data_IF_066477037357
#
_entry.id   IF_066477037357
#
_cell.length_a   1.000
_cell.length_b   1.000
_cell.length_c   1.000
_cell.angle_alpha   90.00
_cell.angle_beta   90.00
_cell.angle_gamma   90.00
#
_symmetry.space_group_name_H-M   'P 1'
#
loop_
_entity.id
_entity.type
_entity.pdbx_description
1 polymer ?
#
# COMPACT_ATOMS: atom_id res chain seq x y z
N UNK A 1 -6.31 21.72 -11.32
CA UNK A 1 -6.38 20.99 -9.65
C UNK A 1 -7.61 20.81 -9.26
N UNK A 2 -8.40 22.00 -8.95
CA UNK A 2 -10.24 22.13 -8.84
C UNK A 2 -10.72 21.17 -9.39
N UNK A 3 -10.57 20.86 -10.50
CA UNK A 3 -11.57 20.61 -11.73
C UNK A 3 -11.22 18.85 -11.87
N UNK A 4 -10.33 18.39 -11.23
CA UNK A 4 -9.96 17.07 -11.13
C UNK A 4 -10.18 16.09 -9.69
N UNK A 5 -10.74 17.11 -8.46
CA UNK A 5 -11.31 16.20 -7.28
C UNK A 5 -12.55 16.61 -7.71
N UNK A 6 -13.25 17.53 -7.91
CA UNK A 6 -14.94 17.58 -8.61
C UNK A 6 -15.04 16.47 -9.07
N UNK A 7 -14.09 16.07 -9.95
CA UNK A 7 -14.17 14.61 -10.58
C UNK A 7 -14.18 13.71 -9.99
N UNK A 8 -12.88 13.79 -8.63
CA UNK A 8 -12.63 12.37 -8.04
C UNK A 8 -14.38 11.99 -7.16
N UNK A 9 -14.44 13.28 -6.51
CA UNK A 9 -15.80 13.25 -5.60
C UNK A 9 -16.80 12.67 -6.00
N UNK A 10 -17.32 13.16 -6.97
CA UNK A 10 -18.32 12.47 -8.18
C UNK A 10 -18.51 11.38 -8.89
N UNK A 11 -17.41 11.01 -9.68
CA UNK A 11 -17.10 9.52 -10.03
C UNK A 11 -17.17 8.56 -8.60
N UNK A 12 -16.39 8.70 -7.25
CA UNK A 12 -16.81 7.78 -6.12
C UNK A 12 -18.40 8.15 -5.89
N UNK A 13 -19.22 8.84 -6.03
CA UNK A 13 -20.61 8.61 -6.11
C UNK A 13 -21.49 7.48 -6.94
N UNK A 14 -20.38 7.33 -8.14
CA UNK A 14 -21.83 6.51 -9.23
C UNK A 14 -21.02 4.88 -9.84
N UNK A 15 -19.98 4.19 -9.18
CA UNK A 15 -19.65 3.30 -10.18
C UNK A 15 -19.29 2.32 -8.61
N UNK A 16 -19.77 1.86 -8.06
CA UNK A 16 -19.46 0.18 -7.08
C UNK A 16 -19.94 -0.50 -8.41
N UNK A 17 -18.61 -1.84 -8.49
CA UNK A 17 -18.71 -3.10 -8.81
C UNK A 17 -20.00 -3.84 -8.48
N UNK A 18 -21.06 -4.72 -9.22
CA UNK A 18 -22.20 -5.14 -8.81
C UNK A 18 -21.78 -6.31 -7.56
N UNK A 19 -20.49 -6.67 -7.81
CA UNK A 19 -19.84 -8.44 -6.81
C UNK A 19 -19.94 -7.11 -5.23
N UNK A 20 -19.33 -6.02 -4.92
CA UNK A 20 -18.99 -5.47 -4.02
C UNK A 20 -20.37 -5.16 -3.19
N UNK A 21 -21.25 -5.10 -3.96
CA UNK A 21 -22.90 -4.66 -3.30
C UNK A 21 -23.26 -5.99 -2.81
N UNK A 22 -23.05 -7.51 -3.05
CA UNK A 22 -24.00 -8.80 -2.16
C UNK A 22 -22.58 -8.97 -1.12
N UNK A 23 -21.72 -8.23 -0.77
CA UNK A 23 -21.27 -8.72 0.55
C UNK A 23 -21.50 -8.64 2.20
N UNK A 24 -21.91 -9.82 2.27
CA UNK A 24 -22.31 -9.81 3.82
C UNK A 24 -21.39 -9.57 4.62
N UNK A 25 -21.35 -8.27 5.00
CA UNK A 25 -20.19 -7.75 5.66
C UNK A 25 -20.27 -8.80 7.36
N UNK A 26 -21.21 -8.64 7.71
CA UNK A 26 -21.09 -8.99 9.44
C UNK A 26 -20.62 -10.39 9.30
N UNK A 27 -21.01 -11.05 7.95
CA UNK A 27 -20.36 -12.67 7.82
C UNK A 27 -18.97 -12.86 7.81
N UNK A 28 -18.75 -12.14 6.81
CA UNK A 28 -17.01 -12.15 6.35
C UNK A 28 -16.35 -11.42 7.64
N UNK A 29 -16.80 -10.07 8.17
CA UNK A 29 -16.19 -9.19 9.19
C UNK A 29 -15.81 -10.49 10.49
N UNK A 30 -16.78 -11.10 10.73
CA UNK A 30 -16.42 -12.61 11.81
C UNK A 30 -15.28 -13.66 11.89
N UNK A 31 -15.26 -13.51 10.94
CA UNK A 31 -14.13 -14.71 9.95
C UNK A 31 -12.90 -14.08 10.57
N UNK A 32 -12.46 -12.90 11.02
CA UNK A 32 -11.10 -12.27 11.31
C UNK A 32 -11.33 -12.19 12.59
N UNK A 33 -9.58 -12.60 12.91
CA UNK A 33 -9.05 -12.12 14.52
C UNK A 33 -9.02 -10.62 15.09
N UNK A 34 -9.36 -10.26 16.08
CA UNK A 34 -9.07 -9.16 16.73
C UNK A 34 -7.47 -9.09 16.79
N UNK A 35 -7.73 -7.80 16.12
CA UNK A 35 -6.07 -7.22 16.55
C UNK A 35 -6.16 -6.02 17.45
N UNK A 36 -5.60 -5.07 18.23
CA UNK A 36 -5.53 -3.94 18.54
C UNK A 36 -4.62 -2.98 17.86
N UNK A 37 -5.64 -2.11 17.59
CA UNK A 37 -5.34 -1.25 16.33
C UNK A 37 -4.57 0.24 17.26
N UNK A 38 -3.41 0.77 16.77
CA UNK A 38 -3.09 1.88 17.55
C UNK A 38 -3.79 2.87 17.53
N UNK A 39 -3.95 3.63 17.78
CA UNK A 39 -4.14 4.98 18.35
C UNK A 39 -4.35 5.67 16.20
N UNK A 40 -2.47 5.90 15.87
CA UNK A 40 -2.61 6.37 15.29
C UNK A 40 -3.85 5.70 13.61
N UNK A 41 -3.55 4.52 13.53
CA UNK A 41 -4.40 3.42 12.38
C UNK A 41 -6.17 3.93 13.00
N UNK A 42 -6.56 4.71 13.72
CA UNK A 42 -7.83 4.48 13.86
C UNK A 42 -7.49 6.37 13.58
N UNK A 43 -7.35 7.13 13.05
CA UNK A 43 -7.94 8.67 13.21
C UNK A 43 -8.45 8.71 11.35
N UNK A 44 -9.60 9.24 11.14
CA UNK A 44 -10.09 9.41 9.71
C UNK A 44 -8.70 9.53 8.94
N UNK A 45 -8.92 9.09 8.18
CA UNK A 45 -7.70 9.60 6.59
C UNK A 45 -8.60 10.08 5.49
N UNK A 46 -8.27 10.79 4.76
CA UNK A 46 -8.55 11.56 3.45
C UNK A 46 -10.31 12.02 3.63
N UNK A 47 -11.02 12.74 4.77
CA UNK A 47 -12.02 12.67 4.84
C UNK A 47 -12.67 11.86 4.79
N UNK A 48 -12.54 10.53 5.12
CA UNK A 48 -13.30 9.02 5.08
C UNK A 48 -13.78 9.11 6.34
N UNK A 49 -15.39 8.71 7.23
CA UNK A 49 -15.56 8.73 8.21
C UNK A 49 -15.51 6.99 8.45
N UNK A 50 -14.63 6.86 9.82
CA UNK A 50 -14.30 5.47 10.40
C UNK A 50 -12.85 5.01 9.43
N UNK A 51 -12.18 5.93 8.77
CA UNK A 51 -10.59 5.75 8.10
C UNK A 51 -11.29 4.45 7.43
N UNK A 52 -10.02 3.78 7.11
CA UNK A 52 -9.50 2.77 6.65
C UNK A 52 -10.45 1.38 7.74
N UNK A 53 -11.25 1.56 8.53
CA UNK A 53 -12.07 0.46 9.24
C UNK A 53 -13.50 0.62 8.53
N UNK A 54 -13.62 0.84 7.73
CA UNK A 54 -14.73 0.91 6.73
C UNK A 54 -15.22 0.41 5.79
N UNK A 55 -16.42 0.22 5.21
CA UNK A 55 -16.94 -0.45 3.93
C UNK A 55 -16.53 0.56 2.41
N UNK A 56 -17.45 1.65 3.07
CA UNK A 56 -16.99 2.80 2.17
C UNK A 56 -15.18 2.98 1.88
N UNK A 57 -14.59 2.90 2.50
CA UNK A 57 -13.11 3.20 1.94
C UNK A 57 -12.83 1.73 1.20
N UNK A 58 -13.11 1.15 1.82
CA UNK A 58 -12.83 -0.52 0.63
C UNK A 58 -13.28 -0.37 -0.81
N UNK A 59 -14.81 -0.21 -0.36
CA UNK A 59 -15.34 -0.69 -2.14
C UNK A 59 -14.76 0.50 -2.94
N UNK A 60 -14.47 1.71 -2.31
CA UNK A 60 -14.43 2.87 -3.10
C UNK A 60 -12.82 2.90 -3.23
N UNK A 61 -11.73 2.04 -2.85
CA UNK A 61 -10.57 2.77 -2.82
C UNK A 61 -10.32 2.51 -4.75
N UNK A 62 -10.44 1.66 -5.40
CA UNK A 62 -10.24 1.76 -6.79
C UNK A 62 -10.55 2.68 -7.51
N UNK A 63 -11.44 3.26 -7.49
CA UNK A 63 -12.03 4.50 -8.10
C UNK A 63 -11.39 5.23 -7.36
N UNK A 64 -11.17 5.60 -6.17
CA UNK A 64 -10.44 7.01 -5.68
C UNK A 64 -8.85 6.94 -6.59
N UNK A 65 -8.46 5.69 -6.37
CA UNK A 65 -7.04 5.49 -7.04
C UNK A 65 -7.00 5.94 -8.70
N UNK A 66 -8.07 4.98 -9.52
CA UNK A 66 -8.32 5.17 -10.56
C UNK A 66 -8.35 6.71 -11.07
N UNK A 67 -8.70 7.87 -9.78
CA UNK A 67 -9.45 9.14 -9.88
C UNK A 67 -7.77 9.83 -10.00
N UNK A 68 -6.88 9.75 -8.81
CA UNK A 68 -6.10 10.26 -8.31
C UNK A 68 -4.62 9.82 -9.25
N UNK A 69 -4.59 9.04 -10.25
CA UNK A 69 -3.63 8.26 -10.85
C UNK A 69 -4.17 8.86 -12.52
N UNK A 70 -5.59 9.01 -12.86
CA UNK A 70 -6.28 9.01 -13.88
C UNK A 70 -5.16 9.75 -15.10
N UNK A 71 -4.35 10.51 -15.24
CA UNK A 71 -3.57 10.87 -16.30
C UNK A 71 -1.82 10.21 -16.28
N UNK A 72 -1.78 9.85 -15.28
CA UNK A 72 -0.66 9.16 -14.93
C UNK A 72 -0.20 7.68 -15.81
N UNK A 73 -0.86 6.88 -16.40
CA UNK A 73 -1.00 5.60 -17.58
C UNK A 73 -1.97 5.92 -18.24
N UNK A 74 -2.00 5.33 -19.69
CA UNK A 74 -3.15 4.55 -20.36
C UNK A 74 -3.74 3.44 -19.55
N UNK A 75 -3.75 2.72 -19.17
CA UNK A 75 -3.91 1.90 -18.02
C UNK A 75 -4.23 2.78 -16.62
N UNK A 76 -4.10 3.67 -16.43
CA UNK A 76 -4.34 4.71 -15.35
C UNK A 76 -3.98 4.01 -13.82
N UNK A 77 -4.67 3.70 -13.35
CA UNK A 77 -3.77 3.71 -11.84
C UNK A 77 -3.41 2.40 -11.82
N UNK A 78 -4.04 0.96 -12.77
CA UNK A 78 -3.70 -0.35 -12.51
C UNK A 78 -2.25 -0.73 -13.29
N UNK A 79 -2.17 0.28 -14.39
CA UNK A 79 -1.03 0.00 -15.29
C UNK A 79 0.65 0.90 -14.36
N UNK A 80 0.24 2.12 -13.57
CA UNK A 80 1.06 2.14 -13.05
C UNK A 80 1.90 1.35 -11.72
N UNK A 81 0.49 0.42 -11.09
CA UNK A 81 1.29 -0.76 -10.42
C UNK A 81 1.61 -1.89 -11.25
N UNK A 82 1.61 -2.10 -12.56
CA UNK A 82 2.30 -2.87 -13.71
C UNK A 82 3.78 -2.65 -14.00
N UNK A 83 3.94 -1.11 -14.07
CA UNK A 83 5.14 -0.85 -14.06
C UNK A 83 6.07 -0.59 -12.61
N UNK A 84 5.75 -0.73 -11.62
CA UNK A 84 5.91 -0.64 -10.25
C UNK A 84 6.30 -2.61 -9.96
N UNK A 85 5.28 -3.37 -10.38
CA UNK A 85 5.90 -4.60 -10.20
C UNK A 85 6.79 -5.02 -11.23
N UNK A 86 7.44 -4.29 -12.20
CA UNK A 86 8.69 -4.60 -13.32
C UNK A 86 9.91 -4.28 -12.61
N UNK A 87 9.61 -3.65 -11.24
CA UNK A 87 11.15 -3.41 -10.68
C UNK A 87 11.44 -4.67 -9.63
N UNK A 88 10.37 -5.88 -9.23
CA UNK A 88 10.44 -6.55 -8.50
C UNK A 88 11.45 -7.92 -9.21
N UNK A 89 12.52 -8.12 -8.34
CA UNK A 89 13.67 -9.32 -9.13
C UNK A 89 12.94 -10.72 -9.79
N UNK A 90 12.88 -11.26 -10.67
CA UNK A 90 12.25 -12.09 -11.39
C UNK A 90 12.79 -13.62 -10.31
N UNK A 91 13.58 -14.04 -9.77
CA UNK A 91 13.86 -14.71 -9.44
C UNK A 91 13.22 -14.55 -7.90
N UNK A 92 12.43 -13.26 -7.21
CA UNK A 92 11.89 -13.61 -6.20
C UNK A 92 11.03 -14.80 -5.88
N UNK A 93 10.87 -15.05 -4.78
CA UNK A 93 9.66 -16.22 -4.62
C UNK A 93 8.73 -16.24 -3.13
N UNK A 94 9.19 -15.06 -2.18
CA UNK A 94 8.12 -14.73 -1.41
C UNK A 94 7.95 -13.39 -1.11
N UNK A 95 7.27 -12.62 -1.88
CA UNK A 95 6.93 -11.41 -1.48
C UNK A 95 5.96 -11.05 -0.83
N UNK A 96 6.05 -9.79 0.40
CA UNK A 96 4.81 -9.37 0.73
C UNK A 96 4.65 -7.80 0.39
N UNK A 97 3.19 -7.61 -0.08
CA UNK A 97 2.98 -6.47 -0.07
C UNK A 97 2.38 -5.52 1.25
N UNK A 98 2.85 -5.04 2.10
CA UNK A 98 2.34 -3.69 3.18
C UNK A 98 1.35 -2.88 2.61
N UNK A 99 0.42 -2.89 3.74
CA UNK A 99 -0.85 -1.86 3.87
C UNK A 99 -1.22 -2.30 2.53
N UNK A 100 -1.50 -3.43 2.21
CA UNK A 100 -2.16 -3.85 0.66
C UNK A 100 -3.41 -3.17 0.06
N UNK A 101 -4.10 -2.68 0.88
CA UNK A 101 -5.50 -1.88 0.50
C UNK A 101 -6.56 -3.35 0.32
N UNK A 102 -6.95 -2.59 -1.08
CA UNK A 102 -7.80 -3.91 -1.88
C UNK A 102 -6.68 -4.92 -2.80
N UNK A 103 -5.24 -4.79 -2.56
CA UNK A 103 -4.29 -5.92 -2.86
C UNK A 103 -4.12 -5.34 -4.69
N UNK A 104 -3.82 -4.10 -5.49
CA UNK A 104 -4.06 -4.18 -6.39
C UNK A 104 -2.60 -4.08 -7.16
N UNK A 105 -1.54 -3.71 -6.40
CA UNK A 105 -0.36 -4.03 -6.21
C UNK A 105 0.18 -5.65 -6.25
N UNK A 106 -0.07 -6.27 -4.95
CA UNK A 106 0.26 -7.48 -4.88
C UNK A 106 -0.55 -8.10 -6.10
N UNK A 107 -1.30 -7.80 -6.53
CA UNK A 107 -2.44 -8.37 -7.56
C UNK A 107 -1.23 -8.58 -8.89
N UNK A 108 -0.78 -7.06 -9.11
CA UNK A 108 -0.41 -7.26 -10.15
C UNK A 108 1.36 -8.02 -10.20
N UNK A 109 2.11 -7.62 -8.91
CA UNK A 109 3.91 -8.58 -8.82
C UNK A 109 2.64 -10.12 -9.02
N UNK A 110 1.88 -10.37 -8.36
CA UNK A 110 1.48 -11.80 -8.43
C UNK A 110 1.23 -12.41 -10.19
N UNK A 111 0.83 -11.56 -10.84
CA UNK A 111 0.47 -11.63 -12.51
C UNK A 111 1.69 -11.63 -12.92
N UNK A 112 2.96 -10.84 -12.68
CA UNK A 112 3.81 -10.48 -13.50
C UNK A 112 5.15 -11.99 -12.69
N UNK A 113 4.70 -12.72 -11.65
CA UNK A 113 5.87 -13.92 -11.09
C UNK A 113 4.79 -14.75 -10.85
N UNK A 114 4.33 -15.56 -11.65
CA UNK A 114 3.29 -17.14 -11.57
C UNK A 114 4.21 -17.60 -10.56
N UNK A 115 5.16 -17.75 -10.63
CA UNK A 115 6.04 -18.54 -9.74
C UNK A 115 6.41 -17.97 -7.96
N UNK A 116 5.88 -16.95 -7.85
CA UNK A 116 6.10 -16.38 -6.48
C UNK A 116 4.89 -16.00 -5.59
N UNK A 117 5.08 -16.23 -4.17
CA UNK A 117 3.84 -16.40 -3.70
C UNK A 117 3.69 -15.09 -3.22
N UNK A 118 3.15 -14.22 -3.35
CA UNK A 118 2.41 -12.81 -3.16
C UNK A 118 1.99 -12.74 -1.81
N UNK A 119 1.75 -12.19 -0.78
CA UNK A 119 1.10 -12.09 0.54
C UNK A 119 0.42 -10.66 0.83
N UNK A 120 -0.22 -10.21 0.42
CA UNK A 120 -0.88 -9.01 0.69
C UNK A 120 -1.67 -9.02 2.16
N UNK A 121 -0.57 -7.99 3.01
CA UNK A 121 -0.92 -8.03 4.35
C UNK A 121 -1.23 -6.58 4.75
N UNK A 122 -2.75 -6.69 5.30
CA UNK A 122 -3.43 -5.40 5.43
C UNK A 122 -4.34 -5.93 6.68
N UNK A 123 -4.33 -4.30 7.67
CA UNK A 123 -4.62 -4.24 9.08
C UNK A 123 -6.14 -4.46 8.67
N UNK A 124 -7.06 -3.63 7.69
CA UNK A 124 -8.05 -3.25 7.62
C UNK A 124 -8.65 -4.99 6.70
N UNK A 125 -9.74 -5.31 7.78
CA UNK A 125 -10.01 -6.71 7.32
C UNK A 125 -11.20 -6.11 6.46
N UNK A 126 -11.87 -5.14 5.90
CA UNK A 126 -12.73 -4.35 5.05
C UNK A 126 -12.11 -4.84 3.94
N UNK A 127 -11.16 -4.20 3.76
CA UNK A 127 -10.03 -4.08 2.35
C UNK A 127 -9.79 -5.34 1.88
N UNK A 128 -9.13 -6.12 2.91
CA UNK A 128 -8.81 -7.67 2.43
C UNK A 128 -10.20 -8.17 1.80
N UNK A 129 -11.49 -7.94 2.38
CA UNK A 129 -13.00 -8.93 1.80
C UNK A 129 -12.43 -8.23 0.46
N UNK A 130 -13.04 -6.96 -0.13
CA UNK A 130 -13.60 -6.58 -1.39
C UNK A 130 -11.64 -7.14 -1.73
N UNK A 131 -10.54 -7.57 -1.94
CA UNK A 131 -9.24 -7.09 -2.51
C UNK A 131 -9.27 -8.93 -2.68
N UNK A 132 -10.15 -9.79 -1.60
CA UNK A 132 -10.16 -11.02 -1.82
C UNK A 132 -11.38 -11.71 -3.03
N UNK A 133 -12.43 -10.69 -3.17
CA UNK A 133 -13.09 -10.72 -4.13
C UNK A 133 -12.56 -10.43 -5.66
N UNK A 134 -11.93 -9.10 -5.48
CA UNK A 134 -11.55 -8.62 -6.54
C UNK A 134 -10.06 -9.45 -7.55
N UNK A 135 -9.48 -10.20 -6.60
CA UNK A 135 -8.24 -10.80 -6.76
C UNK A 135 -8.46 -12.61 -6.70
N UNK A 136 -9.79 -12.86 -6.75
CA UNK A 136 -10.25 -14.51 -6.45
C UNK A 136 -9.92 -15.23 -7.26
N UNK A 137 -8.94 -15.25 -8.68
CA UNK A 137 -8.52 -15.67 -9.62
C UNK A 137 -6.95 -15.88 -9.48
N UNK A 138 -6.36 -15.03 -8.84
CA UNK A 138 -5.18 -15.09 -8.44
C UNK A 138 -4.32 -16.40 -7.87
N UNK A 139 -4.40 -17.22 -8.10
CA UNK A 139 -3.81 -18.55 -6.93
C UNK A 139 -2.60 -18.30 -5.86
N UNK A 140 -1.78 -17.60 -6.66
CA UNK A 140 -0.46 -16.90 -5.93
C UNK A 140 -0.59 -15.88 -5.57
N UNK A 141 -1.16 -15.20 -4.75
CA UNK A 141 -1.74 -13.89 -4.15
C UNK A 141 -2.64 -14.64 -2.49
N UNK A 142 -1.81 -14.13 -1.61
CA UNK A 142 -2.57 -14.46 -0.21
C UNK A 142 -2.91 -13.55 0.68
N UNK A 143 -3.56 -13.62 1.39
CA UNK A 143 -3.74 -12.41 2.31
C UNK A 143 -3.63 -12.51 3.49
N UNK A 144 -2.82 -11.57 4.77
CA UNK A 144 -2.16 -11.83 5.90
C UNK A 144 -3.12 -10.46 6.50
N UNK A 145 -3.85 -10.64 7.60
CA UNK A 145 -4.33 -9.78 8.54
C UNK A 145 -3.53 -9.18 9.67
N UNK A 146 -3.01 -7.99 9.98
CA UNK A 146 -2.07 -7.64 11.15
C UNK A 146 -1.46 -6.51 10.45
N UNK A 147 -0.94 -5.82 11.24
CA UNK A 147 0.19 -4.55 11.50
C UNK A 147 1.15 -4.91 10.77
N UNK A 148 1.66 -4.26 10.36
CA UNK A 148 2.92 -4.02 9.65
C UNK A 148 4.11 -3.54 10.69
N UNK A 149 4.05 -3.26 11.14
CA UNK A 149 5.33 -2.92 12.17
C UNK A 149 5.63 -3.73 13.40
N UNK A 150 4.75 -4.90 13.37
CA UNK A 150 5.49 -6.08 13.92
C UNK A 150 4.41 -7.85 13.29
N UNK A 151 5.52 -8.17 12.37
CA UNK A 151 5.20 -9.48 11.47
C UNK A 151 4.61 -10.30 12.04
N UNK A 152 5.99 -10.46 13.16
CA UNK A 152 6.09 -12.01 13.69
C UNK A 152 6.65 -12.98 12.67
N UNK A 153 7.09 -12.47 12.21
CA UNK A 153 8.18 -13.32 11.01
C UNK A 153 9.54 -13.49 11.26
N UNK A 154 9.94 -14.69 11.06
CA UNK A 154 11.50 -15.05 11.22
C UNK A 154 12.08 -13.94 10.90
N UNK A 155 12.95 -13.72 10.95
CA UNK A 155 14.54 -13.08 10.17
C UNK A 155 14.44 -13.53 8.58
N UNK A 156 15.24 -12.64 8.29
CA UNK A 156 15.52 -13.24 6.21
C UNK A 156 14.76 -13.84 5.67
N UNK A 157 13.34 -14.20 5.90
CA UNK A 157 12.43 -15.23 5.30
C UNK A 157 11.73 -14.33 4.38
N UNK A 158 11.99 -13.11 3.94
CA UNK A 158 11.66 -12.79 2.78
C UNK A 158 12.37 -11.78 1.83
N UNK A 159 11.87 -12.39 0.49
CA UNK A 159 12.81 -11.87 -0.89
C UNK A 159 12.43 -10.33 -1.33
N UNK A 160 11.58 -9.97 -1.41
CA UNK A 160 11.01 -8.52 -1.57
C UNK A 160 9.45 -7.78 -0.79
N UNK A 161 9.67 -6.72 -0.74
CA UNK A 161 8.06 -5.79 -0.14
C UNK A 161 8.38 -5.10 -0.81
N UNK A 162 6.86 -4.89 -0.88
CA UNK A 162 6.24 -3.74 -1.54
C UNK A 162 5.38 -3.17 -0.96
N UNK A 163 5.54 -1.57 -0.67
CA UNK A 163 4.88 -0.48 -0.03
C UNK A 163 4.43 0.95 -0.26
N UNK A 164 3.16 1.00 -0.94
CA UNK A 164 2.61 1.32 -1.75
C UNK A 164 1.45 2.30 -1.34
N UNK A 165 1.70 3.82 -0.54
CA UNK A 165 0.61 4.39 0.41
C UNK A 165 0.49 4.57 1.09
N UNK A 166 1.47 3.94 2.02
CA UNK A 166 1.55 3.81 3.33
C UNK A 166 2.40 4.82 4.40
N UNK A 167 3.51 4.77 3.86
CA UNK A 167 4.24 5.95 4.86
C UNK A 167 3.67 7.36 4.99
N UNK A 168 3.12 7.55 4.53
CA UNK A 168 2.36 9.11 4.78
C UNK A 168 1.81 9.17 5.68
N UNK A 169 0.58 8.26 6.10
CA UNK A 169 -0.02 7.90 6.78
C UNK A 169 -0.10 7.73 8.36
N UNK A 170 1.60 7.45 8.51
CA UNK A 170 2.36 7.40 9.78
C UNK A 170 2.68 8.14 10.47
N UNK A 171 2.85 8.60 11.93
CA UNK A 171 3.70 8.98 12.67
C UNK A 171 5.09 8.74 12.09
N UNK A 172 6.21 9.54 11.93
CA UNK A 172 7.99 9.43 11.93
C UNK A 172 8.12 8.32 12.84
N UNK A 173 7.87 7.89 13.88
CA UNK A 173 8.38 6.87 15.11
C UNK A 173 8.27 5.66 14.42
N UNK A 174 6.86 5.53 14.03
CA UNK A 174 5.78 4.52 13.13
C UNK A 174 6.59 4.16 11.95
N UNK A 175 7.10 5.32 11.08
CA UNK A 175 7.59 4.68 9.55
C UNK A 175 9.03 3.95 10.01
N UNK A 176 9.70 4.81 11.06
CA UNK A 176 11.57 3.58 11.49
C UNK A 176 10.57 2.47 12.11
N UNK A 177 9.72 2.24 12.68
CA UNK A 177 9.31 0.82 13.08
C UNK A 177 9.30 0.05 12.17
N UNK A 178 8.22 0.44 10.73
CA UNK A 178 8.00 -0.71 10.07
C UNK A 178 8.97 -0.78 9.07
N UNK A 179 9.95 0.28 8.57
CA UNK A 179 11.26 0.28 7.54
C UNK A 179 12.52 -0.86 8.67
N UNK A 180 12.18 -0.84 9.80
CA UNK A 180 13.57 -1.73 10.90
C UNK A 180 13.11 -3.55 10.58
N UNK A 181 11.50 -3.52 10.74
CA UNK A 181 10.62 -4.86 10.45
C UNK A 181 10.77 -5.09 9.37
N UNK A 182 10.89 -4.30 7.92
CA UNK A 182 10.96 -4.59 6.85
C UNK A 182 12.60 -4.91 6.51
N UNK A 183 13.18 -4.13 7.12
CA UNK A 183 14.83 -4.67 7.09
C UNK A 183 15.26 -6.32 8.13
N UNK A 184 14.50 -6.07 9.33
CA UNK A 184 14.74 -7.63 9.80
C UNK A 184 14.30 -8.88 8.89
N UNK A 185 13.01 -8.87 8.16
CA UNK A 185 12.56 -10.30 7.61
C UNK A 185 12.72 -10.27 6.13
N UNK A 186 13.46 -9.14 5.42
CA UNK A 186 13.85 -9.38 4.61
C UNK A 186 15.64 -10.33 4.19
N UNK A 187 15.44 -11.44 3.70
CA UNK A 187 16.56 -11.78 3.33
C UNK A 187 18.09 -10.99 3.02
N UNK A 188 18.80 -11.17 3.14
CA UNK A 188 20.60 -10.41 2.78
C UNK A 188 20.37 -10.45 1.06
N UNK A 189 20.61 -9.06 0.71
CA UNK A 189 20.18 -9.11 -0.42
C UNK A 189 18.96 -8.64 -1.30
N UNK A 190 17.78 -9.17 -0.52
CA UNK A 190 16.56 -8.56 -0.53
C UNK A 190 16.52 -6.91 -1.00
N UNK A 191 15.18 -6.75 -1.38
CA UNK A 191 14.75 -5.47 -1.64
C UNK A 191 13.50 -5.03 -1.33
N UNK A 192 13.46 -3.97 -1.26
CA UNK A 192 12.37 -3.61 -0.78
C UNK A 192 12.07 -1.91 -1.95
N UNK A 193 10.80 -1.81 -2.29
CA UNK A 193 9.92 -1.01 -2.96
C UNK A 193 8.84 -0.65 -2.51
N UNK A 194 9.07 0.82 -2.31
CA UNK A 194 8.18 2.22 -1.73
C UNK A 194 7.80 3.30 -2.66
N UNK A 195 6.31 3.14 -2.88
CA UNK A 195 6.24 4.68 -3.88
C UNK A 195 5.14 5.02 -2.87
N UNK A 196 5.29 6.31 -2.89
CA UNK A 196 4.16 7.31 -1.98
C UNK A 196 4.21 9.02 -3.04
N UNK A 197 3.43 9.68 -2.14
CA UNK A 197 3.22 11.00 -2.67
C UNK A 197 4.24 12.20 -2.45
N UNK A 198 4.38 12.76 -3.70
CA UNK A 198 5.10 13.76 -3.39
C UNK A 198 5.09 14.54 -1.97
N UNK A 199 6.20 15.23 -1.42
CA UNK A 199 5.80 15.81 -0.30
C UNK A 199 5.17 17.34 -0.81
N UNK A 200 4.30 17.66 -0.71
CA UNK A 200 3.29 19.17 -1.01
C UNK A 200 2.04 19.03 -2.26
N UNK A 201 1.93 17.69 -2.68
CA UNK A 201 0.18 17.35 -3.55
C UNK A 201 -0.52 17.37 -2.80
N UNK A 202 -0.66 16.11 -2.27
CA UNK A 202 -1.67 14.98 -1.58
C UNK A 202 -2.30 16.66 -0.67
N UNK A 203 -1.35 17.03 0.17
CA UNK A 203 -1.19 18.03 1.34
C UNK A 203 -1.50 19.08 0.95
N UNK A 204 -1.40 19.78 -0.05
CA UNK A 204 -1.88 21.12 -0.43
C UNK A 204 -2.98 21.54 -0.84
N UNK A 205 -4.08 19.93 -0.41
CA UNK A 205 -5.32 20.98 -1.01
C UNK A 205 -6.35 20.88 0.29
N UNK A 206 -6.91 21.80 0.63
CA UNK A 206 -8.00 21.97 1.67
C UNK A 206 -8.56 21.67 2.40
N UNK A 207 -8.88 20.58 1.91
CA UNK A 207 -10.15 19.06 1.94
C UNK A 207 -10.12 18.13 2.21
N UNK A 208 -8.53 17.03 2.14
CA UNK A 208 -8.04 16.26 2.68
C UNK A 208 -7.38 16.54 4.07
N UNK A 209 -7.75 15.68 5.14
CA UNK A 209 -7.45 15.38 6.44
C UNK A 209 -6.47 14.47 6.50
N UNK A 210 -4.77 14.74 6.87
CA UNK A 210 -4.12 14.20 6.48
C UNK A 210 -3.33 14.34 8.34
N UNK A 211 -3.03 13.28 9.45
CA UNK A 211 -2.81 13.63 10.52
C UNK A 211 -1.38 13.83 10.85
N UNK A 212 -0.56 13.59 9.93
CA UNK A 212 0.90 13.35 9.89
C UNK A 212 1.43 14.28 8.84
N UNK A 213 0.82 15.29 8.13
CA UNK A 213 0.99 15.87 6.82
C UNK A 213 2.47 16.71 7.25
N UNK A 214 2.99 17.84 8.26
CA UNK A 214 3.53 18.52 8.98
C UNK A 214 5.02 17.33 8.24
N UNK A 215 4.69 16.38 8.93
CA UNK A 215 5.85 15.38 8.62
C UNK A 215 6.42 15.15 7.82
N UNK A 216 5.80 14.56 6.81
CA UNK A 216 5.20 14.18 5.55
C UNK A 216 5.63 15.41 4.38
N UNK A 217 5.44 16.85 4.85
CA UNK A 217 5.83 17.71 4.20
C UNK A 217 8.03 17.64 4.21
N UNK A 218 8.45 17.44 5.14
CA UNK A 218 9.40 17.38 5.45
C UNK A 218 10.49 16.06 4.85
N UNK A 219 9.78 14.81 4.42
CA UNK A 219 10.71 13.95 3.98
C UNK A 219 11.42 13.91 3.20
N UNK A 220 12.92 12.74 3.11
CA UNK A 220 13.70 13.00 2.08
C UNK A 220 13.16 11.36 2.06
N UNK A 221 12.86 10.72 0.49
CA UNK A 221 12.79 9.37 0.28
C UNK A 221 14.01 8.30 0.75
N UNK A 222 15.36 9.18 -0.12
CA UNK A 222 16.57 8.27 -0.09
C UNK A 222 16.97 8.36 1.66
N UNK A 223 17.00 9.60 1.72
CA UNK A 223 17.40 9.26 3.46
C UNK A 223 16.67 8.76 4.66
N UNK A 224 15.17 8.42 4.30
CA UNK A 224 14.70 8.11 5.00
C UNK A 224 14.97 6.22 4.77
N UNK A 225 14.97 5.80 4.14
CA UNK A 225 15.36 4.30 3.72
C UNK A 225 16.79 4.34 3.74
N UNK A 226 18.12 4.75 4.00
CA UNK A 226 19.18 5.12 4.34
C UNK A 226 19.43 4.69 6.11
N UNK A 227 18.88 5.85 6.35
CA UNK A 227 18.70 5.67 8.00
C UNK A 227 17.75 4.57 8.47
N UNK A 228 16.94 3.79 7.80
CA UNK A 228 16.51 2.62 8.46
C UNK A 228 17.73 1.63 8.19
N UNK A 229 19.00 1.59 6.82
CA UNK A 229 19.82 0.74 7.25
C UNK A 229 19.29 -0.14 5.65
N UNK A 230 18.91 1.05 4.98
CA UNK A 230 19.07 -0.17 3.49
C UNK A 230 20.58 0.62 2.21
N UNK A 231 20.60 0.09 1.58
CA UNK A 231 21.30 0.08 0.50
C UNK A 231 21.16 0.51 -0.73
N UNK A 232 22.35 0.77 -1.73
CA UNK A 232 21.75 1.20 -3.00
C UNK A 232 20.43 1.65 -3.37
N UNK A 233 20.08 2.72 -2.92
CA UNK A 233 19.13 3.19 -3.17
C UNK A 233 18.50 4.00 -4.66
N UNK A 234 17.58 3.36 -5.85
CA UNK A 234 17.31 3.74 -6.60
C UNK A 234 16.23 4.52 -6.72
N UNK A 235 16.39 6.00 -8.04
CA UNK A 235 15.28 6.38 -8.02
C UNK A 235 14.13 6.38 -9.23
N UNK A 236 12.96 6.09 -9.18
CA UNK A 236 11.97 5.68 -10.05
C UNK A 236 10.99 6.92 -10.02
N UNK A 237 10.45 6.72 -11.26
CA UNK A 237 8.79 8.01 -11.69
C UNK A 237 8.53 7.06 -12.80
N UNK A 238 7.19 6.76 -12.59
CA UNK A 238 5.98 6.24 -12.87
C UNK A 238 4.95 7.21 -12.97
N UNK A 239 4.51 7.88 -12.41
CA UNK A 239 3.11 8.92 -11.95
C UNK A 239 3.67 9.91 -11.39
N UNK A 240 3.12 11.39 -11.83
CA UNK A 240 2.93 12.14 -11.08
C UNK A 240 1.67 12.04 -10.48
N UNK A 241 1.23 12.06 -9.36
CA UNK A 241 1.90 12.79 -8.25
C UNK A 241 3.12 12.01 -7.12
N UNK A 242 3.50 10.87 -7.93
CA UNK A 242 3.98 10.00 -6.80
C UNK A 242 5.96 9.97 -6.82
N UNK A 243 6.66 9.32 -6.12
CA UNK A 243 7.98 9.12 -5.83
C UNK A 243 8.24 7.56 -5.44
N UNK A 244 8.99 6.58 -6.59
CA UNK A 244 8.99 5.61 -6.25
C UNK A 244 10.66 5.56 -6.23
N UNK A 245 10.84 4.64 -4.63
CA UNK A 245 12.23 4.38 -4.16
C UNK A 245 12.47 2.21 -4.22
N UNK A 246 13.72 1.89 -4.76
CA UNK A 246 14.20 0.71 -4.58
C UNK A 246 15.16 0.85 -3.97
N UNK A 247 15.05 -0.10 -2.69
CA UNK A 247 16.22 -0.05 -1.42
C UNK A 247 16.83 -1.61 -1.67
N UNK A 248 18.13 -1.93 -1.27
CA UNK A 248 18.76 -3.07 -1.26
C UNK A 248 19.26 -3.15 0.69
N UNK A 249 18.79 -4.26 1.11
CA UNK A 249 19.04 -4.70 2.19
C UNK A 249 20.81 -5.39 2.36
N UNK A 250 21.45 -4.97 2.74
CA UNK A 250 22.93 -5.24 3.12
C UNK A 250 22.92 -6.89 3.03
N UNK A 251 23.94 -7.48 2.38
CA UNK A 251 24.30 -8.57 2.19
C UNK A 251 25.13 -9.07 3.38
N UNK A 252 25.35 -8.52 4.61
CA UNK A 252 26.11 -8.69 5.63
C UNK A 252 25.47 -7.84 7.34
N UNK A 253 24.42 -8.41 7.41
CA UNK A 253 23.99 -7.94 8.45
C UNK A 253 23.71 -9.20 9.68
#
# INVERSE_FOLDING_TARGET
>A
PKDGMMRVITRIQFQEAPELQEIDWESELKTFQSIEYPQYYCQPFHSVLGGWLSEAAAVRNRTAMEAVLENAHPQKSLGVREEIAQLFPENARRILDFGAGIGDDGAAIARRLPNAKVTAWEASPFMIIVGRLLHKNLPNLDWQHGLVENTRLPDNSVDAINMTYVLHECPDEIKQVILQECLRILSPGGVIVVTDSLPGDLHSYRGFFEPYKEQWLKINPDQLLKEAGFIEIKAYQFAYPTWTRVGQKPNSI
#
